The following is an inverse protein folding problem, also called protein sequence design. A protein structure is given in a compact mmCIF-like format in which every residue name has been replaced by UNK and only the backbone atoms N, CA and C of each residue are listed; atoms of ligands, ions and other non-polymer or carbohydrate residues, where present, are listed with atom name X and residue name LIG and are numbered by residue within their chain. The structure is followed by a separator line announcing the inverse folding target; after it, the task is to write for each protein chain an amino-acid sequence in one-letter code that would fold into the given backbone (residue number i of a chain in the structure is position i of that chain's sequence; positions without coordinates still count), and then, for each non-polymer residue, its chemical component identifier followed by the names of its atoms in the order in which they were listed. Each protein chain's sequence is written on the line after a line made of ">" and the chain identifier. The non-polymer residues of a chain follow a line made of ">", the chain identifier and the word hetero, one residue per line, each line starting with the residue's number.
data_IF_804579342094
#
_entry.id   IF_804579342094
#
_cell.length_a   1.000
_cell.length_b   1.000
_cell.length_c   1.000
_cell.angle_alpha   90.00
_cell.angle_beta   90.00
_cell.angle_gamma   90.00
#
_symmetry.space_group_name_H-M   'P 1'
#
loop_
_entity.id
_entity.type
_entity.pdbx_description
1 polymer ?
#
# COMPACT_ATOMS: atom_id res chain seq x y z
N UNK A 1 49.98 -33.44 25.69
CA UNK A 1 49.07 -32.43 26.36
C UNK A 1 48.66 -31.30 25.26
N UNK A 2 46.64 -31.81 24.83
CA UNK A 2 46.18 -31.72 23.31
C UNK A 2 45.73 -30.15 23.77
N UNK A 3 45.98 -29.24 23.21
CA UNK A 3 44.89 -27.64 23.89
C UNK A 3 43.38 -28.09 22.80
N UNK A 4 42.41 -28.15 23.15
CA UNK A 4 41.42 -27.66 22.35
C UNK A 4 40.87 -26.18 21.47
N UNK A 5 41.08 -26.32 20.38
CA UNK A 5 40.63 -25.13 20.06
C UNK A 5 39.52 -25.22 19.62
N UNK A 6 38.63 -24.06 20.09
CA UNK A 6 37.09 -24.01 20.28
C UNK A 6 37.05 -22.92 19.17
N UNK A 7 36.27 -23.50 18.16
CA UNK A 7 35.54 -22.84 16.67
C UNK A 7 34.31 -21.73 17.43
N UNK A 8 34.57 -20.71 17.20
CA UNK A 8 33.47 -19.48 17.75
C UNK A 8 32.76 -19.59 16.16
N UNK A 9 31.48 -19.94 16.37
CA UNK A 9 30.55 -20.04 15.23
C UNK A 9 29.60 -19.22 15.31
N UNK A 10 30.04 -17.94 14.30
CA UNK A 10 29.21 -16.36 13.97
C UNK A 10 28.11 -16.63 13.38
N UNK A 11 26.61 -16.45 14.06
CA UNK A 11 25.66 -16.91 13.83
C UNK A 11 25.09 -15.46 13.04
N UNK A 12 25.55 -15.44 11.70
CA UNK A 12 24.78 -14.08 11.19
C UNK A 12 23.12 -13.98 10.90
N UNK A 13 22.68 -13.55 11.84
CA UNK A 13 21.24 -13.69 11.86
C UNK A 13 20.64 -12.35 10.35
N UNK A 14 20.40 -13.12 9.47
CA UNK A 14 20.16 -12.25 8.31
C UNK A 14 18.51 -12.53 8.34
N UNK A 15 18.33 -10.43 8.34
CA UNK A 15 16.99 -10.26 8.61
C UNK A 15 16.26 -10.77 6.71
N UNK A 16 15.52 -11.94 7.19
CA UNK A 16 14.78 -12.51 6.00
C UNK A 16 13.77 -11.49 5.52
N UNK A 17 13.90 -10.92 4.76
CA UNK A 17 12.39 -10.09 4.07
C UNK A 17 11.96 -10.71 3.12
N UNK A 18 10.65 -11.24 3.93
CA UNK A 18 9.75 -11.97 3.12
C UNK A 18 9.12 -11.52 1.43
N UNK A 19 10.21 -11.81 0.38
CA UNK A 19 9.53 -11.48 -0.37
C UNK A 19 8.13 -12.62 -0.74
N UNK A 20 7.07 -11.81 -1.64
CA UNK A 20 5.74 -12.25 -1.83
C UNK A 20 6.22 -13.47 -2.97
N UNK A 21 5.32 -14.57 -2.19
CA UNK A 21 5.68 -15.99 -2.95
C UNK A 21 4.28 -16.19 -4.15
N UNK A 22 4.29 -15.91 -5.05
CA UNK A 22 3.63 -15.66 -6.40
C UNK A 22 4.38 -16.12 -7.15
N UNK A 23 3.92 -17.12 -7.67
CA UNK A 23 4.15 -18.14 -8.92
C UNK A 23 3.34 -17.50 -10.61
N UNK A 24 2.30 -16.78 -10.49
CA UNK A 24 1.63 -16.23 -11.24
C UNK A 24 1.46 -15.01 -11.42
N UNK A 25 2.25 -14.51 -12.86
CA UNK A 25 1.74 -12.82 -12.88
C UNK A 25 0.46 -12.18 -12.38
N UNK A 26 0.71 -11.72 -11.15
CA UNK A 26 -0.72 -10.96 -11.34
C UNK A 26 -0.54 -9.42 -11.69
N UNK A 27 -1.98 -9.13 -12.18
CA UNK A 27 -2.23 -7.79 -13.03
C UNK A 27 -3.25 -7.44 -12.56
N UNK A 28 -3.40 -6.32 -12.47
CA UNK A 28 -4.66 -5.17 -12.53
C UNK A 28 -4.91 -4.46 -13.55
N UNK A 29 -6.40 -4.40 -13.08
CA UNK A 29 -7.01 -3.67 -14.91
C UNK A 29 -7.63 -1.83 -14.74
N UNK A 30 -7.07 -1.27 -15.69
CA UNK A 30 -6.93 0.44 -15.76
C UNK A 30 -8.27 0.80 -15.95
N UNK A 31 -8.69 1.60 -16.19
CA UNK A 31 -9.97 2.03 -16.14
C UNK A 31 -10.49 2.44 -17.14
N UNK A 32 -9.78 2.07 -18.60
CA UNK A 32 -9.56 1.95 -19.64
C UNK A 32 -9.67 0.20 -20.57
N UNK A 33 -9.47 -0.82 -19.10
CA UNK A 33 -9.88 -1.82 -19.26
C UNK A 33 -8.44 -2.67 -19.58
N UNK A 34 -7.59 -1.63 -19.52
CA UNK A 34 -6.19 -2.45 -20.13
C UNK A 34 -5.57 -3.84 -18.69
N UNK A 35 -5.11 -4.78 -19.30
CA UNK A 35 -4.74 -5.37 -17.77
C UNK A 35 -2.72 -4.91 -17.75
N UNK A 36 -2.62 -4.35 -16.65
CA UNK A 36 -1.30 -4.26 -16.24
C UNK A 36 -0.21 -5.44 -15.36
N UNK A 37 0.54 -5.51 -15.30
CA UNK A 37 1.73 -6.88 -14.52
C UNK A 37 1.54 -5.73 -13.31
N UNK A 38 1.49 -6.06 -12.42
CA UNK A 38 1.42 -5.50 -10.87
C UNK A 38 3.17 -4.94 -10.70
N UNK A 39 4.27 -5.66 -11.32
CA UNK A 39 5.57 -5.80 -11.14
C UNK A 39 5.75 -4.25 -11.88
N UNK A 40 5.21 -3.98 -13.33
CA UNK A 40 5.70 -3.15 -13.67
C UNK A 40 4.91 -1.77 -13.37
N UNK A 41 3.81 -1.79 -12.66
CA UNK A 41 3.28 -0.58 -11.77
C UNK A 41 3.92 -0.34 -10.70
N UNK A 42 4.96 -0.80 -9.85
CA UNK A 42 5.71 -0.49 -9.09
C UNK A 42 7.38 -0.73 -9.52
N UNK A 43 7.57 -0.89 -10.34
CA UNK A 43 9.13 -0.58 -11.01
C UNK A 43 9.37 0.81 -11.03
N UNK A 44 8.54 1.69 -11.68
CA UNK A 44 8.91 2.49 -12.05
C UNK A 44 9.19 4.27 -10.93
N UNK A 45 9.32 3.70 -9.73
CA UNK A 45 9.05 4.58 -8.70
C UNK A 45 9.71 4.36 -7.54
N UNK A 46 10.47 5.04 -6.58
CA UNK A 46 11.00 4.77 -5.80
C UNK A 46 10.58 3.96 -4.38
N UNK A 47 9.13 4.40 -4.20
CA UNK A 47 8.13 3.69 -3.56
C UNK A 47 6.75 4.16 -4.19
N UNK A 48 6.39 2.63 -3.60
CA UNK A 48 4.60 3.38 -4.10
C UNK A 48 3.96 3.11 -3.01
N UNK A 49 2.78 3.73 -2.95
CA UNK A 49 2.04 3.91 -1.99
C UNK A 49 0.82 3.43 -2.63
N UNK A 50 0.48 2.35 -1.93
CA UNK A 50 -0.76 1.67 -2.50
C UNK A 50 -2.22 1.95 -1.44
N UNK A 51 -3.49 2.29 -1.97
CA UNK A 51 -4.48 2.46 -1.52
C UNK A 51 -5.58 1.78 -1.17
N UNK A 52 -6.31 0.61 -0.46
CA UNK A 52 -7.29 -0.39 -1.13
C UNK A 52 -8.58 0.88 -0.93
N UNK A 53 -9.32 1.11 -2.24
CA UNK A 53 -10.46 1.35 -2.09
C UNK A 53 -11.85 0.97 -2.01
N UNK A 54 -13.08 1.91 -1.94
CA UNK A 54 -14.59 1.21 -2.18
C UNK A 54 -15.06 2.10 -2.41
N UNK A 55 -16.20 2.07 -3.23
CA UNK A 55 -16.60 3.25 -3.60
C UNK A 55 -18.25 3.51 -3.13
N UNK A 56 -18.31 2.61 -1.93
CA UNK A 56 -19.12 3.61 -1.06
C UNK A 56 -18.64 3.90 0.63
N UNK A 57 -17.44 3.96 0.47
CA UNK A 57 -16.91 4.27 1.71
C UNK A 57 -16.83 5.60 2.04
N UNK A 58 -16.94 6.08 3.93
CA UNK A 58 -17.33 7.22 4.05
C UNK A 58 -15.88 7.47 4.73
N UNK A 59 -15.66 6.88 4.81
CA UNK A 59 -13.80 7.06 5.49
C UNK A 59 -12.47 7.79 4.59
N UNK A 60 -12.85 6.82 3.02
CA UNK A 60 -11.86 7.59 1.94
C UNK A 60 -12.44 8.65 1.65
N UNK A 61 -13.92 9.08 1.69
CA UNK A 61 -14.28 10.40 1.04
C UNK A 61 -13.63 11.22 2.29
N UNK A 62 -13.28 11.08 3.62
CA UNK A 62 -13.43 11.87 4.66
C UNK A 62 -11.44 12.19 4.68
N UNK A 63 -11.27 11.76 3.87
CA UNK A 63 -9.75 11.32 3.87
C UNK A 63 -9.05 12.10 1.82
N UNK A 64 -10.18 11.88 1.41
CA UNK A 64 -9.67 12.16 -0.57
C UNK A 64 -8.89 13.27 -0.22
N UNK A 65 -8.99 15.03 0.43
CA UNK A 65 -8.13 15.78 0.48
C UNK A 65 -6.51 15.59 0.81
N UNK A 66 -6.85 14.62 2.34
CA UNK A 66 -6.05 14.18 2.81
C UNK A 66 -4.49 13.37 2.03
N UNK A 67 -5.30 12.56 1.31
CA UNK A 67 -4.44 11.84 0.12
C UNK A 67 -3.97 12.40 -1.05
N UNK A 68 -4.84 13.92 -1.50
CA UNK A 68 -4.26 13.94 -2.45
C UNK A 68 -3.08 14.99 -2.16
N UNK A 69 -2.98 15.92 -1.01
CA UNK A 69 -1.86 16.54 -0.65
C UNK A 69 -0.83 15.82 -0.24
N UNK A 70 -1.24 14.37 0.15
CA UNK A 70 0.38 13.25 0.45
C UNK A 70 0.77 13.31 -0.94
N UNK A 71 0.08 13.14 -1.96
CA UNK A 71 0.56 12.40 -3.16
C UNK A 71 1.33 13.88 -4.06
N UNK A 72 0.64 14.91 -3.79
CA UNK A 72 1.84 15.96 -4.47
C UNK A 72 3.03 16.26 -3.70
N UNK A 73 2.99 16.43 -2.40
CA UNK A 73 3.79 16.67 -1.42
C UNK A 73 5.04 15.50 -1.94
N UNK A 74 5.00 14.18 -1.89
CA UNK A 74 5.55 13.21 -2.12
C UNK A 74 6.41 12.58 -3.55
N UNK A 75 5.29 12.87 -4.72
CA UNK A 75 5.58 12.61 -6.21
C UNK A 75 7.01 13.20 -6.28
N UNK A 76 7.87 14.53 -6.16
CA UNK A 76 9.06 15.34 -6.66
C UNK A 76 9.92 14.38 -5.90
N UNK A 77 9.88 13.26 -4.98
CA UNK A 77 10.49 13.30 -4.16
C UNK A 77 10.93 11.52 -4.37
N UNK A 78 10.06 11.31 -5.68
CA UNK A 78 10.03 9.71 -6.56
C UNK A 78 9.13 8.81 -5.58
N UNK A 79 7.93 8.97 -5.20
CA UNK A 79 6.93 8.42 -4.64
C UNK A 79 5.62 8.38 -5.21
N UNK A 80 5.42 7.35 -6.07
CA UNK A 80 3.80 7.65 -6.77
C UNK A 80 2.67 6.86 -5.56
N UNK A 81 1.48 7.34 -6.16
CA UNK A 81 0.59 6.39 -5.23
C UNK A 81 -0.82 5.72 -6.50
N UNK A 82 -1.21 5.09 -6.07
CA UNK A 82 -1.93 3.77 -6.77
C UNK A 82 -3.27 3.70 -5.35
N UNK A 83 -4.19 3.82 -6.55
CA UNK A 83 -5.94 3.28 -5.67
C UNK A 83 -6.15 1.71 -6.30
N UNK A 84 -6.56 1.15 -5.46
CA UNK A 84 -6.86 -0.22 -6.10
C UNK A 84 -8.30 -0.86 -5.64
N UNK A 85 -9.26 -0.42 -6.36
CA UNK A 85 -10.31 -1.65 -5.88
C UNK A 85 -10.56 -2.91 -5.61
N UNK A 86 -10.52 -3.85 -4.93
CA UNK A 86 -11.13 -5.16 -4.80
C UNK A 86 -12.10 -5.63 -4.41
N UNK A 87 -12.74 -4.86 -4.47
CA UNK A 87 -14.57 -5.30 -4.40
C UNK A 87 -15.27 -6.20 -5.29
N UNK A 88 -15.42 -7.26 -5.16
CA UNK A 88 -16.63 -8.38 -5.63
C UNK A 88 -17.63 -7.37 -6.68
N UNK A 89 -17.49 -7.83 -7.72
CA UNK A 89 -18.27 -7.24 -8.90
C UNK A 89 -18.17 -5.74 -9.02
N UNK A 90 -16.62 -5.20 -8.80
CA UNK A 90 -16.55 -3.68 -9.63
C UNK A 90 -16.35 -3.95 -10.83
N UNK A 91 -16.52 -2.96 -11.72
CA UNK A 91 -16.45 -2.84 -12.98
C UNK A 91 -15.61 -1.71 -13.53
N UNK A 92 -15.16 -1.35 -15.06
CA UNK A 92 -14.43 0.08 -15.16
C UNK A 92 -15.45 0.93 -14.76
N UNK A 93 -16.41 0.71 -14.92
CA UNK A 93 -17.73 2.06 -15.01
C UNK A 93 -18.10 2.65 -13.37
N UNK A 94 -17.70 1.23 -12.92
CA UNK A 94 -18.04 1.89 -11.37
C UNK A 94 -16.55 2.14 -10.48
N UNK A 95 -15.56 1.81 -11.19
CA UNK A 95 -14.03 2.66 -10.79
C UNK A 95 -13.97 3.77 -11.44
N UNK A 96 -14.45 4.13 -12.24
CA UNK A 96 -14.23 5.42 -13.10
C UNK A 96 -15.12 6.86 -12.07
N UNK A 97 -16.29 6.03 -11.80
CA UNK A 97 -17.47 7.01 -10.76
C UNK A 97 -16.50 7.12 -9.43
N UNK A 98 -16.23 6.08 -9.15
CA UNK A 98 -15.33 6.12 -7.84
C UNK A 98 -13.87 7.19 -7.85
N UNK A 99 -13.23 6.90 -8.58
CA UNK A 99 -12.11 7.86 -8.89
C UNK A 99 -12.48 9.25 -9.34
N UNK A 100 -13.85 9.36 -9.84
CA UNK A 100 -14.26 10.94 -10.05
C UNK A 100 -15.23 11.27 -8.57
N UNK A 101 -15.62 10.84 -8.01
CA UNK A 101 -16.14 11.06 -6.73
C UNK A 101 -15.28 11.10 -5.77
N UNK A 102 -13.95 10.79 -5.63
CA UNK A 102 -13.07 11.28 -4.62
C UNK A 102 -12.15 12.04 -5.05
N UNK A 103 -12.28 12.40 -6.34
CA UNK A 103 -11.05 13.28 -7.05
C UNK A 103 -9.69 12.96 -6.98
N UNK A 104 -9.48 11.78 -7.26
CA UNK A 104 -8.07 10.95 -6.73
C UNK A 104 -7.16 11.74 -7.74
N UNK A 105 -6.10 11.92 -7.61
CA UNK A 105 -5.31 12.62 -8.33
C UNK A 105 -3.84 11.68 -9.00
N UNK A 106 -4.00 10.23 -8.64
CA UNK A 106 -3.83 9.29 -9.20
C UNK A 106 -4.69 8.22 -9.80
N UNK A 107 -4.10 7.38 -10.12
CA UNK A 107 -4.53 6.08 -10.96
C UNK A 107 -5.33 5.21 -10.01
N UNK A 108 -6.65 4.56 -10.56
CA UNK A 108 -7.03 3.73 -9.38
C UNK A 108 -7.23 2.71 -10.71
N UNK A 109 -6.80 1.11 -10.04
CA UNK A 109 -6.70 0.31 -10.91
C UNK A 109 -7.75 -1.09 -10.00
N UNK A 110 -8.38 -1.70 -10.82
CA UNK A 110 -9.21 -3.12 -10.42
C UNK A 110 -8.36 -4.01 -10.28
N UNK A 111 -8.62 -4.54 -8.93
CA UNK A 111 -7.82 -5.95 -9.00
C UNK A 111 -9.06 -7.11 -8.47
N UNK A 112 -9.62 -7.52 -10.06
CA UNK A 112 -10.52 -8.62 -9.84
C UNK A 112 -10.24 -9.89 -9.35
N UNK A 113 -10.72 -9.82 -8.45
CA UNK A 113 -10.72 -11.67 -7.90
C UNK A 113 -9.98 -11.54 -6.49
N UNK A 114 -9.65 -10.04 -5.99
CA UNK A 114 -8.78 -9.50 -4.98
C UNK A 114 -8.07 -10.40 -4.73
N UNK A 115 -7.24 -10.57 -5.79
CA UNK A 115 -5.84 -11.25 -5.64
C UNK A 115 -5.09 -10.15 -4.89
N UNK A 116 -4.60 -9.36 -5.16
CA UNK A 116 -3.29 -8.59 -4.13
C UNK A 116 -3.97 -7.93 -2.94
N UNK A 117 -5.35 -7.77 -3.27
CA UNK A 117 -5.65 -7.54 -2.02
C UNK A 117 -5.53 -8.41 -0.63
N UNK A 118 -5.67 -10.09 -1.15
CA UNK A 118 -5.40 -11.66 0.08
C UNK A 118 -3.98 -11.14 -0.28
N UNK A 119 -3.34 -10.87 -1.35
CA UNK A 119 -1.83 -11.03 -1.06
C UNK A 119 -0.84 -10.60 0.14
N UNK A 120 -1.48 -9.01 -0.04
CA UNK A 120 -0.93 -7.93 1.07
C UNK A 120 -1.86 -8.32 2.70
N UNK A 121 -3.05 -8.93 2.55
CA UNK A 121 -3.88 -8.73 3.61
C UNK A 121 -5.21 -7.87 3.74
N UNK A 122 -4.91 -6.82 2.81
CA UNK A 122 -5.70 -5.88 2.84
C UNK A 122 -7.48 -6.55 3.25
N UNK A 123 -8.39 -5.95 4.05
CA UNK A 123 -9.19 -6.07 4.70
C UNK A 123 -10.12 -4.93 4.43
N UNK A 124 -9.82 -3.77 4.62
CA UNK A 124 -10.52 -2.55 5.04
C UNK A 124 -10.51 -1.87 3.60
N UNK A 125 -11.48 -0.76 3.22
CA UNK A 125 -10.80 0.61 2.62
C UNK A 125 -9.82 1.35 3.49
N UNK A 126 -9.49 2.12 2.72
CA UNK A 126 -8.14 2.86 3.48
C UNK A 126 -6.67 2.43 3.48
N UNK A 127 -7.02 0.71 3.85
CA UNK A 127 -5.54 0.01 3.95
C UNK A 127 -4.64 0.51 2.99
N UNK A 128 -3.35 0.79 3.28
CA UNK A 128 -2.25 1.37 2.75
C UNK A 128 -1.18 0.36 3.02
N UNK A 129 -0.04 0.16 1.29
CA UNK A 129 0.66 -0.44 1.68
C UNK A 129 1.61 0.42 0.97
N UNK A 130 2.92 0.55 1.57
CA UNK A 130 4.26 1.16 0.90
C UNK A 130 5.53 0.42 0.39
N UNK A 131 5.40 -0.04 -0.70
CA UNK A 131 6.48 -0.93 -1.22
C UNK A 131 7.30 -0.18 -2.16
N UNK A 132 8.43 -0.83 -2.29
CA UNK A 132 9.85 -0.41 -2.71
C UNK A 132 9.72 -0.69 -4.19
N UNK A 133 10.17 -0.72 -5.30
CA UNK A 133 10.29 -1.09 -6.68
C UNK A 133 10.91 -2.80 -6.68
N UNK A 134 11.38 -2.82 -5.98
CA UNK A 134 11.91 -4.46 -6.03
C UNK A 134 10.93 -5.37 -5.47
N UNK A 135 9.43 -4.47 -5.07
CA UNK A 135 8.39 -5.48 -4.43
C UNK A 135 8.47 -5.51 -3.11
N UNK A 136 9.13 -4.98 -2.43
CA UNK A 136 9.43 -5.59 -0.74
C UNK A 136 8.46 -4.39 -0.08
N UNK A 137 7.72 -5.17 0.79
CA UNK A 137 6.50 -3.92 1.44
C UNK A 137 7.24 -3.64 3.06
N UNK A 138 7.69 -2.35 3.07
CA UNK A 138 7.95 -1.50 4.15
C UNK A 138 7.07 -0.71 5.14
N UNK A 139 6.10 -0.52 4.63
CA UNK A 139 4.64 -0.54 5.51
C UNK A 139 3.35 -1.20 5.39
N UNK A 140 2.52 -1.43 6.37
CA UNK A 140 1.05 -1.75 6.03
C UNK A 140 0.13 -1.10 7.44
N UNK A 141 -1.17 -0.60 6.85
CA UNK A 141 -1.74 -0.48 8.20
C UNK A 141 -2.97 0.22 7.67
N UNK A 142 -3.12 1.81 8.13
CA UNK A 142 -4.09 2.64 7.50
C UNK A 142 -2.86 4.16 7.62
N UNK A 143 -4.04 4.89 7.12
CA UNK A 143 -3.77 5.84 6.30
C UNK A 143 -3.32 6.59 7.48
N UNK A 144 -4.10 6.85 8.58
CA UNK A 144 -3.62 8.01 9.63
C UNK A 144 -4.96 7.32 11.22
N UNK A 145 -4.67 7.75 12.11
CA UNK A 145 -5.55 7.71 13.18
C UNK A 145 -7.10 7.93 13.10
N UNK A 146 -7.38 8.69 12.30
CA UNK A 146 -9.03 8.76 12.15
C UNK A 146 -9.39 8.07 11.29
N UNK A 147 -10.55 7.84 11.06
CA UNK A 147 -11.96 7.40 10.80
C UNK A 147 -12.63 8.32 9.53
N UNK A 148 -13.88 9.05 10.04
CA UNK A 148 -14.22 10.17 9.34
C UNK A 148 -13.84 11.57 9.73
N UNK A 149 -13.95 11.57 11.41
CA UNK A 149 -13.23 13.19 11.59
C UNK A 149 -11.96 13.32 11.71
N UNK A 150 -11.33 14.33 10.80
CA UNK A 150 -10.20 14.61 10.94
C UNK A 150 -9.85 15.62 11.73
N UNK A 151 -8.70 15.18 12.23
CA UNK A 151 -8.15 15.99 13.40
C UNK A 151 -6.91 16.35 13.40
N UNK A 152 -6.46 17.38 13.81
CA UNK A 152 -5.28 18.08 13.55
C UNK A 152 -4.26 17.38 14.07
N UNK A 153 -4.65 16.72 15.18
CA UNK A 153 -3.58 15.74 16.49
C UNK A 153 -3.09 14.17 15.60
N UNK A 154 -4.15 14.23 14.55
CA UNK A 154 -4.29 12.51 14.28
C UNK A 154 -2.37 11.97 14.06
N UNK A 155 -1.97 10.80 13.95
CA UNK A 155 -0.98 10.18 13.93
C UNK A 155 -1.23 9.90 12.57
N UNK A 156 -0.01 10.54 11.93
CA UNK A 156 -0.19 10.31 10.37
C UNK A 156 0.82 9.03 9.46
N UNK A 157 0.31 7.87 10.09
CA UNK A 157 1.64 6.88 9.90
C UNK A 157 1.61 6.74 8.15
N UNK A 158 1.25 7.22 7.68
CA UNK A 158 1.65 6.73 5.98
C UNK A 158 2.84 8.03 5.57
N UNK A 159 2.41 9.09 6.59
CA UNK A 159 3.54 10.58 5.97
C UNK A 159 5.00 9.63 7.10
N UNK A 160 4.55 9.50 8.53
CA UNK A 160 5.85 9.12 8.89
C UNK A 160 7.16 7.75 8.64
N UNK A 161 5.99 6.90 8.38
CA UNK A 161 6.54 6.08 7.20
C UNK A 161 7.48 6.30 6.26
N UNK A 162 6.83 7.23 5.31
CA UNK A 162 7.61 7.91 4.13
C UNK A 162 8.69 8.41 4.47
N UNK A 163 8.64 8.93 5.58
CA UNK A 163 9.79 10.24 5.84
C UNK A 163 10.72 9.53 6.00
N UNK A 164 10.50 8.14 6.91
CA UNK A 164 11.80 7.51 7.31
C UNK A 164 12.16 7.03 6.84
N UNK A 165 11.87 6.30 5.60
CA UNK A 165 12.21 5.45 3.85
C UNK A 165 13.00 6.83 3.44
N UNK A 166 12.27 7.80 3.30
CA UNK A 166 13.04 8.79 2.48
C UNK A 166 14.25 9.46 3.06
N UNK A 167 14.20 9.00 4.11
CA UNK A 167 16.10 9.70 5.02
C UNK A 167 16.75 7.98 4.99
N UNK A 168 16.25 7.10 4.44
CA UNK A 168 17.08 5.64 4.24
C UNK A 168 17.22 5.01 5.53
N UNK A 169 15.74 5.55 6.76
CA UNK A 169 15.69 4.26 7.47
C UNK A 169 14.20 3.17 7.61
N UNK A 170 14.19 2.23 7.86
CA UNK A 170 12.76 1.22 8.76
C UNK A 170 11.79 2.29 8.76
N UNK A 171 10.45 1.95 9.01
CA UNK A 171 9.47 2.55 9.47
C UNK A 171 9.81 2.60 10.96
N UNK A 172 9.74 3.20 12.08
CA UNK A 172 9.45 3.41 13.26
C UNK A 172 7.82 2.52 13.89
N UNK A 173 6.79 2.82 12.45
CA UNK A 173 5.76 2.07 12.93
C UNK A 173 5.31 1.42 11.38
N UNK A 174 6.61 -0.32 11.10
CA UNK A 174 5.98 -0.70 9.84
C UNK A 174 4.62 -1.56 9.65
N UNK A 175 4.04 -1.40 11.08
CA UNK A 175 2.48 -2.24 10.54
C UNK A 175 1.59 -1.15 11.81
N UNK A 176 0.27 -0.98 11.37
CA UNK A 176 -0.40 -0.16 11.95
C UNK A 176 -1.87 -0.89 11.83
N UNK A 177 -3.07 -0.56 13.17
CA UNK A 177 -4.37 -0.49 12.98
C UNK A 177 -5.17 0.02 11.72
N UNK A 178 -5.96 -0.85 10.83
CA UNK A 178 -6.56 0.16 9.88
C UNK A 178 -8.21 0.27 10.41
N UNK A 179 -8.23 1.68 9.76
CA UNK A 179 -9.89 2.12 10.44
C UNK A 179 -10.28 2.35 9.34
N UNK A 180 -11.87 1.91 8.59
CA UNK A 180 -12.38 2.05 7.54
C UNK A 180 -13.07 0.68 7.19
N UNK A 181 -14.14 0.78 6.18
CA UNK A 181 -15.37 0.16 5.88
C UNK A 181 -14.67 -1.24 5.30
N UNK A 182 -15.23 -2.46 5.72
CA UNK A 182 -14.73 -3.70 5.03
C UNK A 182 -14.92 -4.15 3.63
N UNK A 183 -13.51 -4.66 2.42
CA UNK A 183 -13.67 -4.77 1.73
C UNK A 183 -14.39 -5.92 1.75
N UNK A 184 -15.52 -6.19 0.71
CA UNK A 184 -16.41 -7.66 0.09
C UNK A 184 -15.52 -8.32 -0.65
N UNK A 185 -14.74 -8.69 -0.77
CA UNK A 185 -14.03 -9.90 -1.62
C UNK A 185 -14.38 -11.33 -2.13
N UNK A 186 -15.19 -11.16 -1.66
CA UNK A 186 -16.17 -12.96 -1.96
C UNK A 186 -17.22 -12.73 -1.37
#
# INVERSE_FOLDING_TARGET
>A
MKAPTFALCLCLAGCSHQAMPSTQPMALTTLDGQSKPWQDLVAGSRFTVLIFVSAECHCLAAHAARLSGLAAQYAPRGVQFLAVDSEIGTTTGVATAEAHRYALPFPLFIDSGAQLANNLGASYATYTVIIDAGGNVHYRGGLDSDLVDLHDDAKLYVRDALEDLLAGREPRLPQTKTLGCVLRKS
#
